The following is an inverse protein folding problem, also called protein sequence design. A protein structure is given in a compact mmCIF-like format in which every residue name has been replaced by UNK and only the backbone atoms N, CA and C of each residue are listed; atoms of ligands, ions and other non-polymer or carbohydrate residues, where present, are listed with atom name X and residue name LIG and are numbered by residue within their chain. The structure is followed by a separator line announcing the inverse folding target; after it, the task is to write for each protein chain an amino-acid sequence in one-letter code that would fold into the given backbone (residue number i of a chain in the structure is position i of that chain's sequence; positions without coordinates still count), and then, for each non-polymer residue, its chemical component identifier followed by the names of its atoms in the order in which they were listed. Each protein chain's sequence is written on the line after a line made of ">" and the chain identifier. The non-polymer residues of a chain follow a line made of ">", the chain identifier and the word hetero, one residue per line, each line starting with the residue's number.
data_IF_638484036073
#
_entry.id   IF_638484036073
#
_cell.length_a   1.000
_cell.length_b   1.000
_cell.length_c   1.000
_cell.angle_alpha   90.00
_cell.angle_beta   90.00
_cell.angle_gamma   90.00
#
_symmetry.space_group_name_H-M   'P 1'
#
loop_
_entity.id
_entity.type
_entity.pdbx_description
1 polymer ?
#
# COMPACT_ATOMS: atom_id res chain seq x y z
N UNK A 1 6.09 6.54 6.59
CA UNK A 1 6.69 8.59 6.41
C UNK A 1 7.82 8.98 7.15
N UNK A 2 7.59 8.54 8.52
CA UNK A 2 8.96 8.56 9.12
C UNK A 2 10.57 8.12 8.89
N UNK A 3 10.43 7.01 8.16
CA UNK A 3 11.41 6.10 7.46
C UNK A 3 11.96 7.06 6.69
N UNK A 4 11.06 7.64 5.57
CA UNK A 4 11.01 8.84 4.39
C UNK A 4 11.41 9.95 4.63
N UNK A 5 11.19 10.51 5.68
CA UNK A 5 11.59 11.43 6.27
C UNK A 5 13.28 11.83 7.06
N UNK A 6 13.64 10.70 7.60
CA UNK A 6 14.76 9.84 8.20
C UNK A 6 15.82 10.04 7.43
N UNK A 7 15.88 9.21 5.52
CA UNK A 7 16.37 9.00 4.91
C UNK A 7 17.24 10.74 4.47
N UNK A 8 15.98 11.19 4.09
CA UNK A 8 15.91 12.55 3.53
C UNK A 8 16.99 13.35 4.50
N UNK A 9 16.32 13.04 5.60
CA UNK A 9 17.18 14.52 6.82
C UNK A 9 18.86 13.83 6.61
N UNK A 10 19.02 12.37 7.01
CA UNK A 10 20.36 12.22 6.47
C UNK A 10 20.56 12.18 5.66
N UNK A 11 20.30 12.10 4.44
CA UNK A 11 21.01 12.59 2.85
C UNK A 11 21.46 14.22 2.81
N UNK A 12 20.68 15.38 2.89
CA UNK A 12 20.95 16.42 3.45
C UNK A 12 21.62 17.03 4.36
N UNK A 13 21.70 15.93 5.42
CA UNK A 13 22.66 16.35 6.39
C UNK A 13 24.24 15.87 6.42
N UNK A 14 24.16 14.61 6.15
CA UNK A 14 25.40 14.12 6.43
C UNK A 14 25.99 13.49 4.82
N UNK A 15 25.57 13.64 4.31
CA UNK A 15 25.57 13.20 2.37
C UNK A 15 24.87 11.67 2.50
N UNK A 16 25.00 10.87 3.17
CA UNK A 16 25.06 9.91 3.53
C UNK A 16 23.58 9.24 2.49
N UNK A 17 22.68 8.67 1.96
CA UNK A 17 21.78 7.83 1.36
C UNK A 17 20.97 7.11 1.85
N UNK A 18 20.25 6.66 2.66
CA UNK A 18 19.78 4.73 3.07
C UNK A 18 19.34 4.79 2.09
N UNK A 19 18.26 5.79 1.26
CA UNK A 19 17.71 5.81 0.35
C UNK A 19 18.50 4.48 -1.18
N UNK A 20 19.18 4.77 -1.26
CA UNK A 20 20.05 4.55 -2.63
C UNK A 20 20.82 2.52 -1.64
N UNK A 21 20.90 2.56 -0.44
CA UNK A 21 21.40 1.17 0.16
C UNK A 21 19.86 0.36 0.05
N UNK A 22 19.02 1.00 0.44
CA UNK A 22 18.10 0.07 0.57
C UNK A 22 16.73 -0.29 -0.26
N UNK A 23 16.39 -0.96 -0.67
CA UNK A 23 15.31 -1.07 -2.02
C UNK A 23 14.04 -1.02 -1.53
N UNK A 24 14.01 -1.51 -0.20
CA UNK A 24 12.49 -0.75 0.20
C UNK A 24 12.02 0.23 0.18
N UNK A 25 12.87 1.54 0.26
CA UNK A 25 12.68 2.93 0.05
C UNK A 25 12.11 3.12 -1.47
N UNK A 26 12.69 2.66 -2.52
CA UNK A 26 12.29 2.57 -4.00
C UNK A 26 11.09 1.41 -4.00
N UNK A 27 10.78 0.38 -3.20
CA UNK A 27 9.43 -0.08 -3.43
C UNK A 27 8.38 0.52 -2.74
N UNK A 28 8.45 1.28 -1.64
CA UNK A 28 6.85 2.04 -1.19
C UNK A 28 6.02 2.15 -2.29
N UNK A 29 6.46 3.27 -3.10
CA UNK A 29 5.39 3.77 -3.78
C UNK A 29 4.93 2.59 -4.71
N UNK A 30 5.57 1.55 -5.16
CA UNK A 30 5.11 0.09 -6.01
C UNK A 30 4.62 -0.78 -5.13
N UNK A 31 4.71 -0.61 -4.37
CA UNK A 31 3.71 -1.29 -2.92
C UNK A 31 2.43 -0.99 -2.79
N UNK A 32 2.41 0.94 -2.35
CA UNK A 32 0.90 1.32 -2.45
C UNK A 32 0.68 1.10 -3.97
N UNK A 33 0.77 1.49 -5.24
CA UNK A 33 0.15 0.79 -6.84
C UNK A 33 -0.06 -0.57 -6.71
N UNK A 34 0.33 -1.36 -6.31
CA UNK A 34 -0.55 -2.86 -6.38
C UNK A 34 -1.00 -3.24 -5.09
N UNK A 35 -1.86 -2.40 -3.98
CA UNK A 35 -2.14 -2.91 -3.01
C UNK A 35 -3.52 -1.70 -3.98
N UNK A 36 -3.70 -0.93 -4.07
CA UNK A 36 -5.00 -0.14 -4.93
C UNK A 36 -5.72 -0.99 -5.52
N UNK A 37 -6.99 -1.31 -5.37
CA UNK A 37 -7.84 -1.72 -6.04
C UNK A 37 -8.19 -1.16 -7.68
N UNK A 38 -8.88 -2.10 -8.40
CA UNK A 38 -9.43 -1.65 -9.74
C UNK A 38 -10.10 0.06 -9.53
N UNK A 39 -11.18 0.07 -8.68
CA UNK A 39 -11.81 0.95 -7.80
C UNK A 39 -11.18 2.20 -7.80
N UNK A 40 -10.39 2.13 -7.33
CA UNK A 40 -9.51 3.18 -6.72
C UNK A 40 -9.14 2.79 -4.98
N UNK A 41 -9.93 2.58 -4.47
CA UNK A 41 -10.09 1.82 -3.06
C UNK A 41 -8.62 1.15 -3.15
N UNK A 42 -8.12 1.49 -1.38
CA UNK A 42 -7.22 0.27 -0.92
C UNK A 42 -7.68 -1.46 -0.54
N UNK A 43 -7.43 -1.86 -0.80
CA UNK A 43 -7.40 -3.34 -0.06
C UNK A 43 -7.98 -3.14 1.08
N UNK A 44 -8.31 -4.12 1.46
CA UNK A 44 -8.67 -4.33 3.04
C UNK A 44 -7.52 -5.72 3.40
N UNK A 45 -6.61 -4.94 4.33
CA UNK A 45 -5.51 -6.09 5.22
C UNK A 45 -5.82 -5.81 6.42
N UNK A 46 -4.83 -6.98 7.43
CA UNK A 46 -4.78 -6.61 8.23
C UNK A 46 -5.94 -5.49 9.41
N UNK A 47 -5.52 -4.53 9.87
CA UNK A 47 -5.86 -4.07 10.30
C UNK A 47 -6.83 -2.53 9.94
N UNK A 48 -6.50 -2.70 8.55
CA UNK A 48 -6.80 -1.52 7.86
C UNK A 48 -8.51 -1.77 7.11
N UNK A 49 -9.29 -1.25 7.87
CA UNK A 49 -10.43 -0.64 7.82
C UNK A 49 -11.24 0.27 6.60
N UNK A 50 -9.73 1.57 6.26
CA UNK A 50 -10.28 2.61 5.21
C UNK A 50 -10.38 2.18 3.93
N UNK A 51 -11.31 2.03 3.30
CA UNK A 51 -10.85 2.03 2.20
C UNK A 51 -10.47 2.90 1.12
N UNK A 52 -9.77 3.74 1.70
CA UNK A 52 -9.20 4.83 0.88
C UNK A 52 -7.96 5.00 1.93
N UNK A 53 -6.88 5.14 0.54
CA UNK A 53 -5.24 5.32 1.46
C UNK A 53 -5.41 6.82 2.12
N UNK A 54 -4.84 6.85 3.28
CA UNK A 54 -4.69 7.55 4.10
C UNK A 54 -3.16 8.88 3.77
N UNK A 55 -3.32 10.04 4.75
CA UNK A 55 -2.64 11.12 4.42
C UNK A 55 -1.38 10.72 4.64
N UNK A 56 -0.95 9.47 5.67
CA UNK A 56 0.54 9.03 5.59
C UNK A 56 1.00 8.21 4.21
N UNK A 57 0.38 8.16 3.85
CA UNK A 57 0.62 7.53 2.43
C UNK A 57 1.30 8.58 1.36
N UNK A 58 0.40 9.93 1.46
CA UNK A 58 0.96 10.71 0.63
C UNK A 58 2.24 11.33 0.74
N UNK A 59 2.71 11.08 1.73
CA UNK A 59 3.92 11.67 2.25
C UNK A 59 4.86 10.49 1.64
N UNK A 60 4.39 9.28 1.86
CA UNK A 60 5.48 8.42 1.09
C UNK A 60 5.51 8.33 -0.10
N UNK A 61 4.44 8.26 -1.21
CA UNK A 61 3.84 8.64 -2.15
C UNK A 61 4.68 9.85 -2.95
N UNK A 62 4.42 10.63 -2.25
CA UNK A 62 5.69 11.88 -2.51
C UNK A 62 7.21 11.72 -2.57
N UNK A 63 7.69 11.52 -1.23
CA UNK A 63 9.15 10.91 -1.16
C UNK A 63 9.62 10.02 -2.64
N UNK A 64 8.37 9.05 -2.73
CA UNK A 64 8.85 8.27 -4.28
C UNK A 64 9.19 9.23 -5.32
N UNK A 65 8.34 10.52 -5.69
CA UNK A 65 8.21 10.85 -6.59
C UNK A 65 9.39 11.77 -6.88
N UNK A 66 9.87 12.41 -5.66
CA UNK A 66 10.69 12.95 -5.29
C UNK A 66 12.13 12.84 -5.44
N UNK A 67 12.53 11.39 -4.84
CA UNK A 67 13.59 10.60 -4.90
C UNK A 67 13.72 9.66 -6.29
N UNK A 68 13.28 9.25 -6.73
CA UNK A 68 13.00 8.02 -7.58
C UNK A 68 12.11 8.80 -8.79
N UNK A 69 11.81 9.72 -9.19
CA UNK A 69 11.17 10.48 -10.02
C UNK A 69 10.19 8.78 -10.64
N UNK A 70 8.97 9.06 -9.76
CA UNK A 70 7.88 7.69 -9.79
C UNK A 70 6.88 8.28 -10.84
N UNK A 71 6.61 7.80 -11.90
CA UNK A 71 5.55 8.62 -12.47
C UNK A 71 4.05 7.90 -11.87
N UNK A 72 4.38 6.86 -11.85
CA UNK A 72 2.69 6.36 -10.87
C UNK A 72 2.35 6.57 -9.89
N UNK A 73 3.79 6.66 -8.54
CA UNK A 73 3.04 7.49 -7.12
C UNK A 73 2.80 9.73 -7.96
N UNK A 74 3.24 9.18 -8.95
CA UNK A 74 2.49 10.83 -9.17
C UNK A 74 1.43 10.94 -9.37
N UNK A 75 0.87 9.51 -10.66
CA UNK A 75 0.06 9.03 -10.85
C UNK A 75 -1.13 9.43 -9.53
N UNK A 76 -0.80 8.06 -8.80
CA UNK A 76 -1.71 8.17 -7.34
C UNK A 76 -1.58 9.50 -6.74
N UNK A 77 -1.27 10.25 -6.58
CA UNK A 77 -1.37 10.91 -6.00
C UNK A 77 -2.13 12.58 -6.91
N UNK A 78 -2.36 12.44 -8.28
CA UNK A 78 -3.43 12.96 -9.02
C UNK A 78 -4.35 12.72 -8.68
N UNK A 79 -4.89 11.24 -8.41
CA UNK A 79 -6.30 10.81 -8.18
C UNK A 79 -6.34 10.83 -6.88
N UNK A 80 -5.87 11.68 -5.75
CA UNK A 80 -6.21 11.66 -4.61
C UNK A 80 -6.09 13.23 -4.20
N UNK A 81 -6.48 14.14 -5.34
CA UNK A 81 -6.20 15.61 -5.09
C UNK A 81 -7.58 15.83 -4.17
N UNK A 82 -8.43 15.26 -3.98
CA UNK A 82 -10.14 15.43 -3.47
C UNK A 82 -9.63 14.94 -1.79
N UNK A 83 -9.18 14.35 -1.12
CA UNK A 83 -8.64 14.37 -0.18
C UNK A 83 -8.43 15.67 0.39
N UNK A 84 -9.40 15.69 2.43
CA UNK A 84 -9.29 17.11 2.73
C UNK A 84 -8.08 17.55 2.99
N UNK A 85 -7.91 18.71 2.61
CA UNK A 85 -6.46 19.55 3.00
C UNK A 85 -6.22 19.42 4.08
N UNK A 86 -7.11 19.34 5.52
CA UNK A 86 -6.57 18.65 7.08
C UNK A 86 -5.36 17.79 6.98
N UNK A 87 -6.38 16.44 6.27
CA UNK A 87 -5.41 15.64 6.35
C UNK A 87 -3.55 15.42 5.64
N UNK A 88 -3.68 16.55 4.60
CA UNK A 88 -2.56 16.41 4.08
C UNK A 88 -1.52 16.97 5.03
N UNK A 89 -0.55 16.67 4.48
CA UNK A 89 0.99 17.47 5.21
C UNK A 89 1.87 18.53 4.48
N UNK A 90 1.20 19.79 4.20
CA UNK A 90 1.22 20.84 3.15
C UNK A 90 2.84 20.66 2.54
N UNK A 91 3.76 20.76 3.58
CA UNK A 91 5.18 21.61 4.38
C UNK A 91 5.58 20.27 3.34
N UNK A 92 5.48 18.98 3.64
CA UNK A 92 6.14 17.59 2.76
C UNK A 92 5.89 17.74 1.45
N UNK A 93 4.48 17.91 0.87
CA UNK A 93 3.72 18.10 -0.09
C UNK A 93 4.19 19.33 -1.33
N UNK A 94 4.57 20.46 -0.55
CA UNK A 94 5.30 21.48 -1.29
C UNK A 94 7.10 20.83 -1.38
N UNK A 95 7.42 20.20 -0.11
CA UNK A 95 8.95 20.17 -0.67
C UNK A 95 9.46 18.94 -1.49
N UNK A 96 8.57 17.99 -1.56
CA UNK A 96 8.65 16.74 -2.08
C UNK A 96 7.69 16.94 -3.39
N UNK A 97 7.15 17.90 -3.85
CA UNK A 97 6.57 18.04 -5.17
C UNK A 97 7.93 18.54 -6.10
N UNK A 98 7.38 17.39 -7.55
CA UNK A 98 8.09 17.57 -8.47
C UNK A 98 7.14 17.76 -9.89
N UNK A 99 7.03 19.20 -10.09
CA UNK A 99 5.99 19.13 -11.18
C UNK A 99 7.01 18.78 -12.52
N UNK A 100 8.43 17.68 -12.68
CA UNK A 100 8.95 17.85 -14.31
C UNK A 100 8.47 16.03 -14.03
N UNK A 101 8.08 15.30 -13.03
CA UNK A 101 7.46 14.17 -12.98
C UNK A 101 6.24 14.27 -13.40
N UNK A 102 6.15 13.35 -14.90
CA UNK A 102 4.49 13.65 -15.58
C UNK A 102 4.30 12.10 -14.94
N UNK A 103 2.95 12.26 -14.40
CA UNK A 103 2.21 11.05 -14.28
C UNK A 103 1.90 10.31 -15.23
N UNK A 104 1.84 9.14 -15.26
CA UNK A 104 1.09 7.75 -16.08
C UNK A 104 0.33 6.96 -15.16
N UNK A 105 -0.70 7.07 -16.09
CA UNK A 105 -1.92 6.16 -15.50
C UNK A 105 -0.94 4.36 -16.04
N UNK A 106 -1.24 3.81 -15.15
CA UNK A 106 -0.87 2.17 -14.84
C UNK A 106 -1.82 1.33 -16.48
N UNK A 107 -3.22 1.85 -16.34
CA UNK A 107 -3.63 1.51 -17.40
C UNK A 107 -3.46 1.28 -19.16
N UNK A 108 -2.44 2.33 -19.16
CA UNK A 108 -1.67 2.42 -20.33
C UNK A 108 -0.50 2.53 -20.46
N UNK A 109 0.26 1.09 -19.80
CA UNK A 109 1.45 0.41 -19.79
C UNK A 109 1.46 -1.17 -19.92
N UNK A 110 2.64 -1.40 -20.63
CA UNK A 110 2.69 -2.65 -21.33
C UNK A 110 2.86 -3.66 -19.91
N UNK A 111 2.80 -4.96 -20.21
CA UNK A 111 3.34 -5.99 -18.91
C UNK A 111 5.03 -5.70 -18.78
N UNK A 112 5.62 -5.28 -19.76
CA UNK A 112 6.85 -5.40 -19.74
C UNK A 112 7.48 -3.98 -18.76
N UNK A 113 6.86 -3.13 -18.73
CA UNK A 113 6.84 -1.68 -18.10
C UNK A 113 6.57 -2.11 -16.86
N UNK A 114 5.40 -2.31 -16.37
CA UNK A 114 4.73 -2.54 -15.25
C UNK A 114 4.16 -3.86 -15.32
N UNK A 115 4.80 -5.05 -15.08
CA UNK A 115 4.47 -6.43 -14.51
C UNK A 115 2.67 -6.58 -13.84
N UNK A 116 1.83 -7.31 -14.22
CA UNK A 116 0.39 -7.32 -13.63
C UNK A 116 0.66 -8.37 -12.17
N UNK A 117 1.49 -8.87 -12.11
CA UNK A 117 2.11 -9.49 -10.76
C UNK A 117 3.55 -8.87 -9.81
N UNK A 118 3.58 -9.15 -8.20
CA UNK A 118 4.72 -8.52 -7.83
C UNK A 118 4.61 -9.33 -6.36
N UNK A 119 5.53 -9.53 -6.06
CA UNK A 119 5.98 -10.48 -4.88
C UNK A 119 6.72 -9.72 -4.30
N UNK A 120 6.17 -8.90 -2.67
CA UNK A 120 6.71 -8.12 -1.86
C UNK A 120 7.28 -8.60 -0.70
N UNK A 121 8.39 -9.65 -0.97
CA UNK A 121 9.18 -10.67 -0.27
C UNK A 121 9.09 -10.43 1.49
N UNK A 122 9.44 -8.78 1.60
CA UNK A 122 9.27 -8.35 3.10
C UNK A 122 8.15 -8.65 4.01
N UNK A 123 6.92 -8.44 3.23
CA UNK A 123 5.43 -8.68 3.77
C UNK A 123 5.11 -9.79 3.66
N UNK A 124 5.62 -10.51 2.59
CA UNK A 124 5.01 -11.59 2.27
C UNK A 124 3.44 -12.03 1.27
N UNK A 125 3.52 -10.39 0.78
CA UNK A 125 2.35 -10.13 -0.28
C UNK A 125 2.83 -10.81 -1.71
N UNK A 126 1.54 -11.30 -2.47
CA UNK A 126 2.08 -11.42 -3.36
C UNK A 126 0.28 -11.32 -4.00
N UNK A 127 0.84 -10.48 -5.01
CA UNK A 127 -0.18 -9.38 -5.88
C UNK A 127 -0.32 -9.81 -7.43
N UNK A 128 -1.69 -10.13 -7.62
CA UNK A 128 -1.95 -10.65 -8.94
C UNK A 128 -2.95 -9.50 -9.60
N UNK A 129 -2.71 -9.24 -10.82
CA UNK A 129 -3.80 -8.49 -11.60
C UNK A 129 -3.89 -9.37 -13.27
N UNK A 130 -5.22 -9.01 -13.97
CA UNK A 130 -5.34 -9.18 -15.22
C UNK A 130 -4.90 -8.17 -16.09
N UNK A 131 -5.27 -6.95 -15.43
CA UNK A 131 -4.90 -5.86 -15.85
C UNK A 131 -4.93 -4.33 -14.90
N UNK A 132 -4.43 -2.80 -15.28
CA UNK A 132 -4.75 -1.65 -14.52
C UNK A 132 -5.75 -1.02 -14.58
N UNK A 133 -7.03 -1.39 -15.19
CA UNK A 133 -8.21 -0.43 -15.82
C UNK A 133 -9.09 -1.19 -14.34
N UNK A 134 -10.27 0.04 -14.62
CA UNK A 134 -11.36 -0.36 -13.31
C UNK A 134 -12.15 -1.63 -13.36
N UNK A 135 -12.29 -2.54 -14.62
CA UNK A 135 -12.89 -3.59 -14.63
C UNK A 135 -12.05 -4.74 -14.62
N UNK A 136 -10.54 -4.49 -14.18
CA UNK A 136 -9.71 -5.66 -13.93
C UNK A 136 -10.19 -6.69 -13.09
N UNK A 137 -9.75 -7.86 -12.94
CA UNK A 137 -9.31 -8.49 -11.46
C UNK A 137 -8.24 -8.15 -10.90
N UNK A 138 -8.53 -8.47 -9.46
CA UNK A 138 -7.58 -8.15 -8.70
C UNK A 138 -7.51 -9.48 -7.26
N UNK A 139 -6.19 -9.55 -7.33
CA UNK A 139 -6.13 -10.85 -6.18
C UNK A 139 -4.69 -10.54 -5.05
N UNK A 140 -4.78 -10.70 -3.86
CA UNK A 140 -3.89 -10.88 -2.84
C UNK A 140 -4.02 -11.76 -2.45
N UNK A 141 -2.29 -12.69 -2.15
CA UNK A 141 -2.73 -13.35 -1.42
C UNK A 141 -1.51 -13.01 -0.10
N UNK A 142 -1.79 -13.13 1.03
CA UNK A 142 -0.95 -12.34 2.29
C UNK A 142 -0.11 -14.07 2.96
N UNK A 143 1.03 -13.94 3.09
CA UNK A 143 1.61 -15.13 3.49
C UNK A 143 3.03 -14.91 4.04
N UNK A 144 2.92 -13.71 4.95
CA UNK A 144 3.99 -13.30 5.21
C UNK A 144 4.44 -13.51 6.71
N UNK A 145 5.78 -13.39 7.39
CA UNK A 145 5.81 -13.11 8.74
C UNK A 145 5.33 -12.66 9.53
N UNK A 146 4.62 -12.80 10.76
CA UNK A 146 3.99 -12.41 11.63
C UNK A 146 4.74 -11.66 12.28
N UNK A 147 5.11 -10.05 12.68
CA UNK A 147 5.91 -9.44 13.22
C UNK A 147 5.29 -7.86 13.64
N UNK A 148 4.30 -7.31 13.50
CA UNK A 148 3.48 -6.11 13.77
C UNK A 148 2.37 -6.77 14.55
N UNK A 149 2.43 -5.34 15.53
CA UNK A 149 1.46 -5.65 16.38
C UNK A 149 -0.47 -5.62 15.60
N UNK A 150 -0.21 -4.73 14.05
CA UNK A 150 -1.38 -4.97 13.77
C UNK A 150 -1.63 -5.76 12.46
N UNK A 151 -0.61 -6.83 12.66
CA UNK A 151 -0.38 -8.08 11.71
C UNK A 151 -1.20 -9.29 12.51
N UNK A 152 -2.45 -9.77 11.83
CA UNK A 152 -3.61 -10.85 11.69
C UNK A 152 -3.02 -12.19 11.84
N UNK A 153 -3.25 -13.43 11.91
CA UNK A 153 -2.77 -14.57 11.88
C UNK A 153 -3.69 -15.01 10.95
N UNK A 154 -3.12 -14.64 9.80
CA UNK A 154 -3.93 -14.56 8.19
C UNK A 154 -2.80 -15.27 7.12
N UNK A 155 -1.58 -16.04 7.95
CA UNK A 155 -1.46 -16.74 6.68
C UNK A 155 -1.92 -17.58 5.60
N UNK A 156 -1.65 -17.20 4.45
CA UNK A 156 -2.04 -17.62 2.77
C UNK A 156 -3.31 -17.13 2.99
N UNK A 157 -4.04 -16.25 3.91
CA UNK A 157 -4.91 -15.15 3.57
C UNK A 157 -5.66 -14.61 2.04
N UNK A 158 -6.31 -15.03 1.48
CA UNK A 158 -6.71 -14.85 -0.11
C UNK A 158 -7.95 -13.66 -0.25
N UNK A 159 -7.41 -12.56 -0.72
CA UNK A 159 -8.63 -11.17 -0.68
C UNK A 159 -8.60 -11.45 -2.45
N UNK A 160 -9.75 -11.23 -3.15
CA UNK A 160 -10.29 -11.26 -4.40
C UNK A 160 -11.42 -10.17 -4.53
N UNK A 161 -10.91 -9.55 -5.97
CA UNK A 161 -11.46 -8.44 -6.42
C UNK A 161 -11.90 -8.25 -7.80
N UNK A 162 -13.28 -8.11 -8.06
CA UNK A 162 -13.41 -8.38 -9.61
C UNK A 162 -15.08 -6.82 -9.61
N UNK A 163 -14.91 -6.08 -9.62
CA UNK A 163 -16.05 -5.04 -9.67
C UNK A 163 -16.65 -5.16 -8.23
N UNK A 164 -16.22 -5.54 -7.23
CA UNK A 164 -16.71 -5.64 -5.93
C UNK A 164 -15.54 -6.76 -5.10
N UNK A 165 -15.63 -6.93 -3.56
CA UNK A 165 -15.46 -7.81 -3.11
C UNK A 165 -15.85 -9.33 -3.97
N UNK A 166 -14.93 -10.43 -4.17
CA UNK A 166 -15.69 -11.79 -4.11
C UNK A 166 -15.07 -12.58 -3.44
N UNK A 167 -13.97 -12.13 -2.22
CA UNK A 167 -13.53 -12.94 -0.98
C UNK A 167 -12.68 -11.33 -0.59
N UNK A 168 -13.67 -11.07 0.53
CA UNK A 168 -12.82 -10.14 1.15
C UNK A 168 -12.15 -9.99 2.72
N UNK A 169 -11.43 -9.70 2.79
CA UNK A 169 -10.74 -9.56 4.93
C UNK A 169 -11.91 -9.06 5.85
N UNK A 170 -12.41 -10.19 6.88
CA UNK A 170 -13.79 -9.79 7.18
C UNK A 170 -13.57 -8.61 8.24
N UNK A 171 -12.10 -7.48 8.28
CA UNK A 171 -11.99 -6.45 8.72
C UNK A 171 -10.73 -6.16 10.10
N UNK A 172 -11.34 -5.44 10.80
CA UNK A 172 -11.01 -4.96 12.29
C UNK A 172 -12.18 -4.04 13.15
N UNK A 173 -12.14 -4.18 13.96
CA UNK A 173 -12.65 -3.52 15.30
C UNK A 173 -11.03 -2.18 15.80
N UNK A 174 -10.86 -1.61 14.71
CA UNK A 174 -9.78 -0.45 14.73
C UNK A 174 -9.96 0.36 16.20
N UNK A 175 -11.40 0.34 16.83
CA UNK A 175 -11.71 1.23 18.14
C UNK A 175 -11.55 0.81 19.02
N UNK A 176 -11.24 -0.64 19.29
CA UNK A 176 -10.97 -1.45 20.60
C UNK A 176 -9.82 -2.37 20.25
N UNK A 177 -8.63 -2.18 19.63
CA UNK A 177 -7.16 -3.40 19.39
C UNK A 177 -7.41 -4.38 20.17
N UNK A 178 -7.97 -4.14 21.85
CA UNK A 178 -7.62 -4.92 23.10
C UNK A 178 -9.07 -5.61 23.55
N UNK A 179 -10.24 -5.74 22.60
CA UNK A 179 -11.70 -5.90 22.93
C UNK A 179 -11.35 -7.86 22.64
N UNK A 180 -12.20 -7.91 23.24
CA UNK A 180 -12.04 -9.90 23.27
C UNK A 180 -12.94 -9.97 22.21
N UNK A 181 -13.70 -8.91 21.23
CA UNK A 181 -13.80 -9.37 19.99
C UNK A 181 -12.96 -9.85 18.82
N UNK A 182 -12.07 -8.32 18.92
CA UNK A 182 -10.87 -8.20 18.58
C UNK A 182 -9.91 -9.27 18.67
N UNK A 183 -9.66 -9.41 20.00
CA UNK A 183 -8.73 -10.90 20.09
C UNK A 183 -9.29 -11.96 19.73
N UNK A 184 -10.19 -12.80 19.64
CA UNK A 184 -10.75 -13.30 19.32
C UNK A 184 -10.98 -13.99 18.13
N UNK A 185 -11.71 -13.13 17.62
CA UNK A 185 -12.24 -13.09 15.93
C UNK A 185 -11.54 -12.06 14.79
N UNK A 186 -11.46 -10.67 14.97
CA UNK A 186 -10.69 -10.28 13.71
C UNK A 186 -9.23 -10.63 13.52
N UNK A 187 -8.59 -11.08 14.72
CA UNK A 187 -7.07 -11.26 14.61
C UNK A 187 -6.98 -12.78 14.32
N UNK A 188 -7.71 -13.33 14.14
CA UNK A 188 -7.70 -14.90 14.43
C UNK A 188 -7.58 -15.93 12.65
N UNK A 189 -7.18 -16.77 12.60
CA UNK A 189 -7.41 -17.40 11.55
C UNK A 189 -8.45 -17.47 10.82
N UNK A 190 -9.55 -17.74 11.86
CA UNK A 190 -11.25 -18.06 11.53
C UNK A 190 -11.72 -16.87 10.57
N UNK A 191 -11.58 -15.54 11.19
CA UNK A 191 -12.06 -14.23 10.21
C UNK A 191 -11.59 -14.10 8.80
N UNK A 192 -10.76 -14.91 8.32
CA UNK A 192 -9.76 -14.94 7.16
C UNK A 192 -9.92 -15.88 5.95
N UNK A 193 -10.05 -15.74 4.98
CA UNK A 193 -9.91 -16.53 3.73
C UNK A 193 -8.58 -17.35 3.79
N UNK A 194 -8.17 -18.53 4.11
CA UNK A 194 -7.54 -19.17 5.03
C UNK A 194 -7.85 -20.31 5.01
N UNK A 195 -6.42 -21.63 5.54
CA UNK A 195 -6.85 -23.03 5.56
C UNK A 195 -6.65 -23.03 7.37
N UNK A 196 -7.86 -23.43 8.10
CA UNK A 196 -7.49 -23.89 9.51
C UNK A 196 -7.11 -25.20 9.93
N UNK A 197 -5.90 -25.28 10.29
CA UNK A 197 -5.24 -26.58 10.96
C UNK A 197 -5.85 -26.81 12.11
N UNK A 198 -6.15 -28.08 12.59
CA UNK A 198 -6.92 -28.26 14.17
C UNK A 198 -5.92 -29.42 14.65
#
# INVERSE_FOLDING_TARGET
>A
APLAMMAEVRRTTTGEDPSARWSAFRNMGTNYLYKVLPDGSEARDDDNEYPHLDTRDNVVLGYAVHRFKDPYAAWLLQQRAWLPAEWANPVLQFLWNDPAVVPRDPATTTETELPRHRHFRGVGHLVLRDGWGKDSTWIQLACGPYFAKHDHLDAAHLVVYHKGYLAIDAGADYTDTESPHYLNHYRRTIAHNTVVVY
#
